data_IF_246855852190
#
_entry.id   IF_246855852190
#
_cell.length_a   1.000
_cell.length_b   1.000
_cell.length_c   1.000
_cell.angle_alpha   90.00
_cell.angle_beta   90.00
_cell.angle_gamma   90.00
#
_symmetry.space_group_name_H-M   'P 1'
#
loop_
_entity.id
_entity.type
_entity.pdbx_description
1 polymer ?
#
# COMPACT_ATOMS: atom_id res chain seq x y z
N UNK A 1 -5.39 4.08 -8.35
CA UNK A 1 -4.08 4.46 -8.29
C UNK A 1 -3.74 2.83 -9.04
N UNK A 2 -3.31 3.38 -10.33
CA UNK A 2 -2.50 2.38 -11.38
C UNK A 2 -1.80 1.63 -11.07
N UNK A 3 -1.03 2.17 -10.21
CA UNK A 3 0.55 1.42 -9.93
C UNK A 3 0.13 0.27 -8.62
N UNK A 4 -0.73 0.70 -7.88
CA UNK A 4 -1.19 -0.21 -6.73
C UNK A 4 -1.83 -1.04 -7.40
N UNK A 5 -2.47 -1.21 -8.46
CA UNK A 5 -3.26 -2.05 -9.28
C UNK A 5 -2.27 -3.25 -9.72
N UNK A 6 -1.09 -2.88 -10.61
CA UNK A 6 -0.01 -3.50 -11.30
C UNK A 6 0.67 -4.61 -10.32
N UNK A 7 0.95 -3.51 -9.02
CA UNK A 7 1.44 -4.36 -7.82
C UNK A 7 0.83 -5.44 -7.13
N UNK A 8 -0.68 -4.84 -7.08
CA UNK A 8 -1.72 -6.12 -6.63
C UNK A 8 -1.71 -7.57 -7.67
N UNK A 9 -1.69 -7.43 -8.65
CA UNK A 9 -2.14 -7.92 -10.12
C UNK A 9 -0.93 -8.82 -10.26
N UNK A 10 0.09 -8.33 -10.23
CA UNK A 10 1.15 -9.13 -10.34
C UNK A 10 1.65 -10.04 -8.96
N UNK A 11 1.37 -9.34 -7.58
CA UNK A 11 1.01 -10.81 -6.51
C UNK A 11 0.48 -11.56 -6.42
N UNK A 12 -1.00 -11.30 -7.39
CA UNK A 12 -1.77 -11.95 -7.15
C UNK A 12 -2.11 -13.54 -8.58
N UNK A 13 -1.36 -13.47 -9.24
CA UNK A 13 -1.10 -13.55 -10.79
C UNK A 13 -1.11 -15.37 -10.36
N UNK A 14 -0.49 -15.98 -9.47
CA UNK A 14 0.01 -17.03 -9.50
C UNK A 14 -1.26 -18.16 -8.88
N UNK A 15 -2.10 -17.32 -8.15
CA UNK A 15 -3.68 -17.81 -7.73
C UNK A 15 -4.83 -17.83 -8.71
N UNK A 16 -4.41 -16.78 -10.00
CA UNK A 16 -5.48 -17.09 -10.45
C UNK A 16 -6.98 -16.29 -10.45
N UNK A 17 -6.39 -15.26 -9.61
CA UNK A 17 -7.49 -14.26 -8.82
C UNK A 17 -7.19 -12.96 -9.90
N UNK A 18 -8.00 -12.76 -10.74
CA UNK A 18 -8.36 -11.64 -11.31
C UNK A 18 -8.65 -10.29 -10.53
N UNK A 19 -7.94 -9.29 -10.54
CA UNK A 19 -8.04 -8.49 -9.97
C UNK A 19 -8.99 -7.25 -11.30
N UNK A 20 -9.75 -6.23 -10.76
CA UNK A 20 -9.99 -4.93 -11.38
C UNK A 20 -10.81 -4.20 -10.80
N UNK A 21 -10.03 -2.83 -11.51
CA UNK A 21 -10.19 -1.27 -10.96
C UNK A 21 -12.01 -1.42 -10.63
N UNK A 22 -12.15 -0.72 -9.44
CA UNK A 22 -13.65 -0.55 -9.26
C UNK A 22 -13.73 0.45 -10.11
N UNK A 23 -13.48 1.48 -10.72
CA UNK A 23 -13.52 2.45 -11.83
C UNK A 23 -14.39 2.06 -13.49
N UNK A 24 -13.96 0.46 -13.32
CA UNK A 24 -14.18 0.13 -14.48
C UNK A 24 -15.80 -0.57 -14.25
N UNK A 25 -16.24 -0.81 -12.68
CA UNK A 25 -17.68 -1.27 -12.18
C UNK A 25 -18.65 0.07 -12.35
N UNK A 26 -18.00 1.27 -11.84
CA UNK A 26 -18.49 2.54 -11.10
C UNK A 26 -17.63 3.94 -11.93
N UNK A 27 -17.13 4.04 -13.19
CA UNK A 27 -16.54 4.88 -13.45
C UNK A 27 -16.67 6.56 -13.01
N UNK A 28 -17.60 6.53 -12.54
CA UNK A 28 -18.28 7.81 -11.63
C UNK A 28 -18.12 7.67 -10.00
N UNK A 29 -17.25 7.04 -9.60
CA UNK A 29 -17.24 6.52 -7.84
C UNK A 29 -16.19 7.68 -7.52
N UNK A 30 -16.57 8.34 -6.37
CA UNK A 30 -15.96 9.24 -6.14
C UNK A 30 -15.78 8.83 -4.59
N UNK A 31 -14.28 8.78 -3.90
CA UNK A 31 -14.22 8.45 -2.68
C UNK A 31 -13.57 9.34 -1.38
N UNK A 32 -14.01 9.63 -0.64
CA UNK A 32 -14.03 11.09 0.09
C UNK A 32 -12.40 10.20 0.75
N UNK A 33 -10.99 10.82 1.32
CA UNK A 33 -9.68 10.48 1.52
C UNK A 33 -10.17 10.91 3.31
N UNK A 34 -10.82 9.95 4.23
CA UNK A 34 -10.96 10.74 5.76
C UNK A 34 -9.40 10.51 6.88
N UNK A 35 -9.69 11.61 6.98
CA UNK A 35 -8.30 11.48 8.49
C UNK A 35 -8.88 10.28 9.29
N UNK A 36 -7.22 9.78 9.47
CA UNK A 36 -7.38 8.62 10.51
C UNK A 36 -6.14 8.72 11.05
N UNK A 37 -5.97 7.68 11.91
CA UNK A 37 -4.79 7.64 12.88
C UNK A 37 -3.90 6.67 12.14
N UNK A 38 -4.37 5.59 11.57
CA UNK A 38 -3.90 4.57 10.59
C UNK A 38 -3.98 4.01 9.44
N UNK A 39 -3.62 3.49 9.01
CA UNK A 39 -3.79 3.03 7.19
C UNK A 39 -5.29 2.31 7.43
N UNK A 40 -5.09 1.47 8.74
CA UNK A 40 -6.67 0.46 8.73
C UNK A 40 -7.99 1.12 9.37
N UNK A 41 -8.00 2.13 9.72
CA UNK A 41 -8.97 3.08 9.86
C UNK A 41 -9.25 3.85 8.85
N UNK A 42 -8.73 4.04 8.30
CA UNK A 42 -8.55 5.05 7.01
C UNK A 42 -8.94 4.06 5.45
N UNK A 43 -8.10 2.79 5.48
CA UNK A 43 -9.58 1.72 4.57
C UNK A 43 -10.85 1.17 4.88
N UNK A 44 -10.76 1.24 6.25
CA UNK A 44 -11.92 0.70 6.61
C UNK A 44 -12.95 2.13 6.08
N UNK A 45 -12.67 2.72 6.49
CA UNK A 45 -13.96 4.06 6.13
C UNK A 45 -13.87 4.37 4.62
N UNK A 46 -12.71 3.79 3.55
CA UNK A 46 -13.05 4.13 2.27
C UNK A 46 -13.81 2.92 2.13
N UNK A 47 -13.54 1.73 2.10
CA UNK A 47 -14.90 0.51 2.22
C UNK A 47 -16.44 0.27 2.37
N UNK A 48 -16.41 1.17 3.66
CA UNK A 48 -18.04 1.34 3.94
C UNK A 48 -18.62 2.32 3.19
N UNK A 49 -17.39 3.44 2.72
CA UNK A 49 -18.22 4.12 1.45
C UNK A 49 -18.50 3.46 0.86
N UNK A 50 -17.64 3.02 -0.47
CA UNK A 50 -17.73 2.45 -1.44
C UNK A 50 -18.88 1.04 -1.78
N UNK A 51 -18.59 0.16 -0.14
CA UNK A 51 -19.79 -0.95 -0.55
C UNK A 51 -20.85 -0.44 -0.48
N UNK A 52 -21.33 0.50 -0.45
CA UNK A 52 -23.08 1.40 -0.07
C UNK A 52 -23.34 1.33 -1.53
N UNK A 53 -22.86 2.04 -2.32
CA UNK A 53 -22.53 2.49 -3.65
C UNK A 53 -22.50 1.29 -4.63
N UNK A 54 -21.73 0.22 -4.36
CA UNK A 54 -21.96 -1.19 -5.58
C UNK A 54 -21.88 -2.22 -5.31
N UNK A 55 -22.27 -2.47 -3.64
CA UNK A 55 -22.52 -4.08 -3.43
C UNK A 55 -23.69 -4.50 -4.27
N UNK A 56 -24.84 -3.92 -4.80
CA UNK A 56 -25.53 -4.28 -6.34
C UNK A 56 -24.75 -4.80 -7.45
N UNK A 57 -23.93 -4.04 -7.28
CA UNK A 57 -22.85 -4.20 -8.97
C UNK A 57 -21.90 -5.22 -8.78
N UNK A 58 -21.52 -5.98 -7.79
CA UNK A 58 -20.54 -6.98 -7.29
C UNK A 58 -21.02 -8.12 -7.68
N UNK A 59 -21.96 -8.62 -7.83
CA UNK A 59 -22.56 -9.88 -8.55
C UNK A 59 -21.40 -11.06 -8.17
N UNK A 60 -21.46 -11.53 -6.53
CA UNK A 60 -20.75 -12.17 -6.05
C UNK A 60 -19.17 -12.30 -5.97
N UNK A 61 -18.72 -11.03 -6.70
CA UNK A 61 -17.39 -10.29 -6.44
C UNK A 61 -17.15 -9.51 -5.08
N UNK A 62 -15.52 -10.32 -4.76
CA UNK A 62 -15.45 -9.86 -3.07
C UNK A 62 -14.97 -7.89 -3.73
N UNK A 63 -15.18 -7.15 -2.76
CA UNK A 63 -14.67 -6.12 -2.81
C UNK A 63 -13.48 -5.48 -1.99
N UNK A 64 -12.41 -4.92 -2.15
CA UNK A 64 -10.94 -4.26 -1.31
C UNK A 64 -10.71 -2.95 -1.73
N UNK A 65 -10.74 -2.41 -0.51
CA UNK A 65 -10.04 -1.08 -0.35
C UNK A 65 -8.49 -1.39 0.43
N UNK A 66 -7.42 -0.51 -0.66
CA UNK A 66 -6.10 -0.67 0.45
C UNK A 66 -5.53 0.65 0.70
N UNK A 67 -5.40 1.24 2.04
CA UNK A 67 -4.49 2.49 2.48
C UNK A 67 -2.91 2.27 2.75
N UNK A 68 -2.15 2.99 2.56
CA UNK A 68 -0.62 2.62 2.31
C UNK A 68 0.07 3.90 2.59
N UNK A 69 0.96 3.86 3.71
CA UNK A 69 1.68 4.73 3.90
C UNK A 69 3.32 4.65 4.46
N UNK A 70 4.06 5.97 4.27
CA UNK A 70 5.38 5.59 4.66
C UNK A 70 5.57 5.99 6.15
N UNK A 71 5.97 5.28 7.21
CA UNK A 71 6.37 5.61 8.45
C UNK A 71 7.73 5.77 8.76
N UNK A 72 8.60 6.46 9.49
CA UNK A 72 9.52 6.93 9.72
C UNK A 72 9.87 7.15 10.85
N UNK A 73 10.80 6.15 11.69
CA UNK A 73 10.55 6.23 13.18
C UNK A 73 11.08 7.92 13.89
N UNK A 74 12.15 7.81 13.71
CA UNK A 74 12.70 9.58 13.81
C UNK A 74 12.13 10.47 13.60
N UNK A 75 11.40 10.62 13.01
CA UNK A 75 9.67 11.29 12.89
C UNK A 75 8.70 11.40 13.11
N UNK A 76 8.67 10.42 13.97
CA UNK A 76 7.38 9.95 15.20
C UNK A 76 6.32 9.38 14.15
N UNK A 77 6.80 8.37 13.19
CA UNK A 77 5.50 8.17 12.04
C UNK A 77 5.10 8.59 10.79
N UNK A 78 5.82 10.27 10.92
CA UNK A 78 5.49 11.18 9.76
C UNK A 78 6.52 10.37 8.50
N UNK A 79 5.71 10.90 7.28
CA UNK A 79 4.16 10.91 7.01
C UNK A 79 2.95 10.10 6.97
N UNK A 80 3.34 9.08 7.54
CA UNK A 80 2.17 7.86 7.92
C UNK A 80 1.26 7.78 6.46
N UNK A 81 -0.22 8.45 7.15
CA UNK A 81 -1.25 8.20 6.49
C UNK A 81 -1.24 9.00 5.24
N UNK A 82 -0.90 10.32 5.46
CA UNK A 82 -0.51 11.53 4.49
C UNK A 82 0.59 11.26 3.57
N UNK A 83 1.35 10.33 3.62
CA UNK A 83 2.09 9.83 2.90
C UNK A 83 2.27 10.43 1.23
N UNK A 84 0.82 10.41 0.87
CA UNK A 84 0.04 10.56 -0.75
C UNK A 84 -0.04 12.20 -0.92
N UNK A 85 -0.34 12.86 0.10
CA UNK A 85 -0.35 14.07 0.41
C UNK A 85 1.07 15.05 0.59
N UNK A 86 1.86 14.56 1.30
CA UNK A 86 3.15 14.92 1.59
C UNK A 86 4.29 14.59 0.33
N UNK A 87 3.78 13.42 0.08
CA UNK A 87 5.08 13.35 -2.01
C UNK A 87 4.21 14.15 -2.31
N UNK A 88 3.39 14.47 -2.54
CA UNK A 88 2.81 15.52 -3.72
C UNK A 88 2.96 17.27 -3.38
N UNK A 89 3.32 17.72 -1.74
CA UNK A 89 4.00 18.93 -1.50
C UNK A 89 5.22 19.02 -1.36
N UNK A 90 5.89 17.74 0.02
CA UNK A 90 6.96 18.14 0.08
C UNK A 90 7.91 17.57 -0.25
N UNK A 91 7.37 16.46 -1.16
CA UNK A 91 8.48 15.48 -1.73
C UNK A 91 9.26 14.48 -1.42
N UNK A 92 10.11 13.71 -1.95
CA UNK A 92 11.17 12.92 -2.12
C UNK A 92 12.51 13.72 -0.41
N UNK A 93 12.66 14.84 -1.59
CA UNK A 93 13.59 15.87 -1.31
C UNK A 93 13.62 16.51 0.26
N UNK A 94 12.13 16.74 0.93
CA UNK A 94 11.80 17.02 2.28
C UNK A 94 11.93 16.19 3.15
N UNK A 95 11.82 14.85 2.57
CA UNK A 95 12.19 13.58 3.87
C UNK A 95 13.17 13.58 3.80
N UNK A 96 13.82 13.29 2.66
CA UNK A 96 15.49 13.11 3.13
C UNK A 96 15.97 14.61 3.65
N UNK A 97 15.54 15.89 3.57
CA UNK A 97 16.02 17.29 4.50
C UNK A 97 15.70 16.63 6.05
N UNK A 98 14.03 16.29 6.06
CA UNK A 98 14.08 16.18 7.72
C UNK A 98 15.01 15.36 8.56
N UNK A 99 15.43 14.12 7.48
CA UNK A 99 16.78 13.15 8.44
C UNK A 99 17.97 13.73 8.32
N UNK A 100 18.33 14.82 7.82
CA UNK A 100 19.83 15.61 7.78
C UNK A 100 20.24 15.79 9.57
N UNK A 101 21.36 14.56 9.77
CA UNK A 101 22.08 14.78 11.16
C UNK A 101 21.23 13.55 12.00
N UNK A 102 20.31 13.13 11.63
CA UNK A 102 19.76 12.24 12.54
C UNK A 102 20.35 10.40 11.94
N UNK A 103 20.59 10.13 13.13
CA UNK A 103 21.74 8.76 13.38
C UNK A 103 20.63 8.00 12.89
N UNK A 104 19.22 7.60 13.25
CA UNK A 104 18.24 6.55 13.09
C UNK A 104 17.64 6.98 11.41
N UNK A 105 17.51 6.35 10.55
CA UNK A 105 16.84 6.62 9.85
C UNK A 105 15.90 5.14 9.15
N UNK A 106 15.73 4.31 10.18
CA UNK A 106 14.18 3.30 10.42
C UNK A 106 12.88 4.06 9.46
N UNK A 107 12.97 3.03 8.59
CA UNK A 107 11.32 3.59 8.57
C UNK A 107 10.21 2.16 7.99
N UNK A 108 9.09 2.01 7.78
CA UNK A 108 8.72 1.00 7.35
C UNK A 108 7.35 1.34 6.44
N UNK A 109 7.46 0.85 5.48
CA UNK A 109 5.82 0.63 4.63
C UNK A 109 5.24 0.07 5.81
N UNK A 110 3.63 0.48 5.54
CA UNK A 110 2.58 -0.25 5.92
C UNK A 110 1.21 -0.14 5.09
N UNK A 111 0.98 -1.25 4.54
CA UNK A 111 -0.97 -1.54 3.76
C UNK A 111 -1.81 -1.79 4.63
N UNK A 112 -2.35 -1.29 4.86
CA UNK A 112 -3.84 -2.14 5.29
C UNK A 112 -5.18 -2.32 4.39
N UNK A 113 -5.56 -3.59 4.34
CA UNK A 113 -6.49 -3.81 3.14
C UNK A 113 -7.93 -3.98 4.28
N UNK A 114 -8.49 -3.04 3.60
CA UNK A 114 -9.90 -3.52 4.28
C UNK A 114 -10.78 -4.03 3.24
N UNK A 115 -11.92 -5.64 3.56
CA UNK A 115 -12.36 -6.17 1.91
C UNK A 115 -13.58 -6.99 2.32
N UNK A 116 -14.40 -6.57 1.72
CA UNK A 116 -16.08 -7.43 1.79
C UNK A 116 -15.91 -8.75 0.93
N UNK A 117 -16.32 -9.65 1.98
CA UNK A 117 -16.19 -11.36 1.57
C UNK A 117 -17.29 -11.59 0.89
N UNK A 118 -19.03 -10.85 0.87
CA UNK A 118 -20.24 -10.94 0.70
C UNK A 118 -20.78 -11.09 2.08
N UNK A 119 -20.35 -11.34 3.20
CA UNK A 119 -21.00 -11.03 4.25
C UNK A 119 -20.96 -10.16 5.42
N UNK A 120 -19.43 -9.65 5.56
CA UNK A 120 -18.78 -8.86 6.41
C UNK A 120 -17.21 -8.17 5.25
N UNK A 121 -17.26 -7.13 6.51
CA UNK A 121 -16.02 -6.48 6.41
C UNK A 121 -14.54 -6.80 7.17
N UNK A 122 -13.66 -7.67 6.38
CA UNK A 122 -12.13 -8.03 7.65
C UNK A 122 -11.34 -6.66 7.10
N UNK A 123 -10.41 -6.52 7.97
CA UNK A 123 -9.23 -5.96 7.64
C UNK A 123 -7.91 -6.75 7.77
N UNK A 124 -6.91 -6.20 7.02
CA UNK A 124 -5.29 -7.35 7.84
C UNK A 124 -4.67 -5.87 7.25
N UNK A 125 -3.12 -6.39 7.53
CA UNK A 125 -2.40 -5.53 7.14
C UNK A 125 -0.59 -6.13 6.92
N UNK A 126 0.16 -5.65 5.82
CA UNK A 126 1.30 -6.06 5.43
C UNK A 126 2.40 -5.05 5.80
N UNK A 127 3.73 -5.41 6.79
CA UNK A 127 4.47 -4.52 6.90
C UNK A 127 5.50 -4.77 5.96
N UNK A 128 6.46 -3.83 5.53
CA UNK A 128 8.00 -3.91 4.76
C UNK A 128 8.68 -2.76 5.59
N UNK A 129 9.79 -3.67 6.62
CA UNK A 129 10.38 -2.70 7.24
C UNK A 129 11.83 -2.26 6.26
N UNK A 130 12.61 -1.26 6.30
CA UNK A 130 13.53 -0.77 5.91
C UNK A 130 14.48 0.38 6.20
N UNK A 131 14.68 1.22 5.97
CA UNK A 131 15.86 2.74 6.07
C UNK A 131 15.18 3.88 4.62
N UNK A 132 15.37 4.75 5.31
CA UNK A 132 15.44 5.78 4.35
C UNK A 132 16.98 5.78 3.91
N UNK A 133 17.49 5.97 2.76
CA UNK A 133 18.88 6.64 1.85
C UNK A 133 18.87 8.01 1.90
N UNK A 134 19.91 8.09 2.28
CA UNK A 134 20.33 10.36 2.50
C UNK A 134 19.97 10.88 0.89
N UNK A 135 19.69 9.51 -0.45
CA UNK A 135 19.55 9.63 -1.99
C UNK A 135 18.68 9.54 -2.19
N UNK A 136 18.06 9.42 -3.09
CA UNK A 136 17.26 9.02 -4.65
C UNK A 136 17.99 8.71 -5.50
N UNK A 137 17.81 7.03 -5.46
CA UNK A 137 18.61 5.72 -6.47
C UNK A 137 17.46 4.99 -7.36
N UNK A 138 17.51 4.57 -8.74
CA UNK A 138 16.59 4.58 -9.48
C UNK A 138 15.36 4.82 -10.05
N UNK A 139 15.06 4.64 -10.79
CA UNK A 139 13.76 4.92 -11.59
C UNK A 139 12.76 4.58 -11.73
N UNK A 140 12.16 3.00 -11.28
CA UNK A 140 11.37 2.81 -11.39
C UNK A 140 10.56 2.82 -10.03
N UNK A 141 9.13 2.15 -10.09
CA UNK A 141 8.29 2.48 -9.14
C UNK A 141 7.59 3.80 -8.73
N UNK A 142 7.01 4.15 -7.33
CA UNK A 142 6.59 5.03 -7.59
C UNK A 142 6.59 5.85 -5.76
N UNK A 143 5.93 7.26 -5.61
CA UNK A 143 6.05 7.35 -4.02
C UNK A 143 7.45 7.59 -3.87
N UNK A 144 7.81 7.16 -2.91
CA UNK A 144 9.00 7.11 -1.93
C UNK A 144 9.90 5.68 -2.33
N UNK A 145 9.80 5.20 -3.19
CA UNK A 145 10.21 3.87 -3.82
C UNK A 145 11.84 4.19 -4.05
N UNK A 146 12.18 5.63 -4.57
CA UNK A 146 13.30 5.94 -4.63
C UNK A 146 14.31 6.06 -3.24
N UNK A 147 13.87 6.18 -2.46
CA UNK A 147 14.60 6.59 -0.90
C UNK A 147 14.74 4.90 -0.41
N UNK A 148 13.57 4.34 -0.26
CA UNK A 148 13.07 2.75 0.51
C UNK A 148 14.10 1.97 0.34
N UNK A 149 14.77 1.72 1.54
CA UNK A 149 15.74 0.45 1.64
C UNK A 149 15.17 -0.18 1.94
N UNK A 150 14.66 -1.81 1.45
CA UNK A 150 13.87 -2.55 2.24
C UNK A 150 14.79 -3.33 3.39
N UNK A 151 14.58 -3.77 4.34
CA UNK A 151 15.97 -4.97 5.32
C UNK A 151 15.19 -5.92 5.16
N UNK A 152 14.94 -6.63 4.22
CA UNK A 152 14.96 -8.07 3.65
C UNK A 152 15.72 -8.03 2.72
N UNK A 153 16.49 -6.97 1.84
CA UNK A 153 16.67 -6.80 0.22
C UNK A 153 18.07 -7.06 0.52
N UNK A 154 18.65 -6.20 -0.68
CA UNK A 154 20.03 -6.59 -1.01
C UNK A 154 21.06 -5.25 -0.71
N UNK A 155 20.21 -4.11 -0.22
CA UNK A 155 20.67 -2.59 -0.06
C UNK A 155 20.35 -1.65 -1.31
N UNK A 156 19.27 -2.31 -1.99
CA UNK A 156 18.91 -1.50 -3.30
C UNK A 156 17.72 -0.61 -2.71
N UNK A 157 17.23 0.18 -3.25
CA UNK A 157 15.65 0.92 -2.87
C UNK A 157 14.65 0.20 -3.68
N UNK A 158 14.05 0.65 -3.53
CA UNK A 158 12.81 -0.36 -4.39
C UNK A 158 12.08 0.15 -5.61
N UNK A 159 13.09 1.55 -5.91
CA UNK A 159 13.20 2.00 -7.31
C UNK A 159 14.29 1.24 -8.03
N UNK A 160 15.19 0.83 -7.76
CA UNK A 160 16.48 0.08 -8.04
C UNK A 160 15.71 -1.45 -8.34
N UNK A 161 14.58 -1.53 -8.14
CA UNK A 161 14.59 -2.75 -8.32
C UNK A 161 13.56 -3.43 -9.38
N UNK A 162 13.02 -4.57 -10.24
CA UNK A 162 12.11 -4.20 -11.00
C UNK A 162 11.02 -4.90 -10.70
N UNK A 163 9.64 -4.98 -10.94
CA UNK A 163 8.09 -4.84 -10.47
C UNK A 163 7.96 -6.51 -9.49
N UNK A 164 8.69 -7.13 -10.13
CA UNK A 164 8.88 -8.90 -9.52
C UNK A 164 9.84 -8.88 -8.14
N UNK A 165 10.72 -8.47 -8.19
CA UNK A 165 11.69 -7.84 -6.96
C UNK A 165 11.02 -7.39 -5.88
N UNK A 166 10.73 -6.08 -6.03
CA UNK A 166 10.00 -5.28 -5.03
C UNK A 166 8.78 -6.11 -4.54
N UNK A 167 7.35 -6.71 -5.78
CA UNK A 167 6.45 -7.28 -5.17
C UNK A 167 6.61 -8.30 -3.80
N UNK A 168 7.82 -9.15 -4.45
CA UNK A 168 8.40 -10.63 -3.22
C UNK A 168 8.68 -9.62 -2.39
N UNK A 169 8.81 -8.44 -1.72
CA UNK A 169 9.32 -7.81 -0.09
C UNK A 169 8.48 -6.99 0.24
N UNK A 170 7.48 -6.49 -0.54
CA UNK A 170 6.49 -5.48 -0.36
C UNK A 170 5.56 -5.37 0.56
N UNK A 171 5.33 -4.65 1.63
CA UNK A 171 4.04 -4.88 2.56
C UNK A 171 2.95 -4.34 1.91
N UNK A 172 2.70 -3.99 0.14
CA UNK A 172 1.38 -5.11 -0.30
C UNK A 172 1.12 -5.55 -0.05
N UNK A 173 2.45 -7.12 -1.15
CA UNK A 173 1.85 -8.36 -1.13
C UNK A 173 1.77 -9.03 -0.06
N UNK A 174 2.26 -8.64 0.89
CA UNK A 174 2.40 -9.08 2.93
C UNK A 174 0.46 -9.17 2.66
N UNK A 175 0.15 -8.24 3.00
CA UNK A 175 -1.29 -7.36 3.34
C UNK A 175 -2.26 -8.63 2.26
N UNK A 176 -1.87 -8.50 1.00
CA UNK A 176 -2.72 -9.67 0.55
C UNK A 176 -2.69 -10.83 0.43
N UNK A 177 -1.24 -11.28 1.00
CA UNK A 177 -1.28 -12.63 1.21
C UNK A 177 -1.98 -12.96 2.43
N UNK A 178 -2.27 -12.45 3.40
CA UNK A 178 -2.60 -12.14 4.58
C UNK A 178 -4.14 -12.42 4.27
N UNK A 179 -4.92 -11.33 3.38
CA UNK A 179 -6.19 -11.25 2.92
C UNK A 179 -6.16 -12.75 2.43
N UNK A 180 -5.39 -13.11 1.42
CA UNK A 180 -5.87 -14.58 0.75
C UNK A 180 -5.97 -15.96 2.11
N UNK A 181 -5.76 -16.21 2.59
CA UNK A 181 -5.32 -16.51 4.01
C UNK A 181 -6.54 -16.54 4.90
N UNK A 182 -6.96 -15.63 4.94
CA UNK A 182 -8.63 -15.26 5.86
C UNK A 182 -9.44 -15.84 4.61
N UNK A 183 -9.48 -15.58 2.95
CA UNK A 183 -10.35 -15.87 2.83
C UNK A 183 -10.54 -17.64 2.26
N UNK A 184 -9.57 -18.62 3.03
CA UNK A 184 -8.78 -19.88 2.99
C UNK A 184 -9.30 -20.03 1.73
N UNK A 185 -8.38 -19.30 0.91
CA UNK A 185 -7.65 -19.93 -0.74
C UNK A 185 -6.20 -20.47 -0.66
N UNK A 186 -6.18 -21.56 -1.44
CA UNK A 186 -4.79 -22.49 -1.18
C UNK A 186 -4.10 -21.49 -1.35
N UNK A 187 -2.89 -21.81 -0.50
CA UNK A 187 -1.83 -20.72 0.06
C UNK A 187 -0.75 -20.97 -1.37
N UNK A 188 -0.46 -19.64 -1.79
CA UNK A 188 0.64 -19.61 -2.38
C UNK A 188 2.39 -19.95 -2.61
#
# INVERSE_FOLDING_TARGET
>A
NGHKLDEASQAMSKLQIKIRSLRDISPSISVVEPQGEDCAHVARSKIMQVLHLVEHKLNGNWLMVEDSGLFVDALGGFPGVYSSYVHSTVGIEGIVKLLEGKEDTSASYISSIAFWDGERIHSVQGHCKGRISPESRGDAGFGYDPIFIPEEGDGRTFSEMNLREKTSLSHRTMALKKMVEKLNFPSI
#
